data_IF_170564851989
#
_entry.id   IF_170564851989
#
_cell.length_a   1.000
_cell.length_b   1.000
_cell.length_c   1.000
_cell.angle_alpha   90.00
_cell.angle_beta   90.00
_cell.angle_gamma   90.00
#
_symmetry.space_group_name_H-M   'P 1'
#
loop_
_entity.id
_entity.type
_entity.pdbx_description
1 polymer ?
#
# COMPACT_ATOMS: atom_id res chain seq x y z
N UNK A 1 2.56 -22.81 3.63
CA UNK A 1 2.73 -21.35 2.63
C UNK A 1 1.32 -21.44 1.47
N UNK A 2 1.51 -19.71 0.95
CA UNK A 2 0.34 -19.16 0.40
C UNK A 2 0.10 -20.01 -0.66
N UNK A 3 1.00 -19.86 -1.65
CA UNK A 3 1.36 -20.54 -3.39
C UNK A 3 1.50 -21.95 -3.13
N UNK A 4 2.06 -22.80 -1.88
CA UNK A 4 1.68 -24.33 -2.19
C UNK A 4 3.50 -24.77 -2.51
N UNK A 5 4.40 -23.84 -2.13
CA UNK A 5 5.45 -24.44 -3.09
C UNK A 5 6.68 -24.29 -1.93
N UNK A 6 7.63 -25.37 -2.33
CA UNK A 6 8.78 -24.88 -1.01
C UNK A 6 10.02 -24.10 -1.34
N UNK A 7 10.49 -23.32 -0.47
CA UNK A 7 11.38 -22.58 -1.02
C UNK A 7 12.81 -22.86 -0.32
N UNK A 8 14.14 -22.95 -1.03
CA UNK A 8 15.15 -22.86 -0.57
C UNK A 8 15.97 -21.15 -0.87
N UNK A 9 16.89 -21.62 -0.02
CA UNK A 9 17.56 -20.20 0.37
C UNK A 9 18.76 -20.86 0.26
N UNK A 10 19.74 -20.24 -0.66
CA UNK A 10 21.51 -20.29 -0.39
C UNK A 10 21.73 -20.05 0.91
N UNK A 11 23.15 -20.48 0.71
CA UNK A 11 24.21 -20.53 2.12
C UNK A 11 23.94 -18.78 2.01
N UNK A 12 24.45 -18.69 3.67
CA UNK A 12 25.07 -16.81 3.92
C UNK A 12 26.21 -16.95 3.15
N UNK A 13 26.45 -15.94 2.72
CA UNK A 13 27.95 -15.49 2.46
C UNK A 13 28.12 -16.42 0.70
N UNK A 14 27.54 -16.92 0.43
CA UNK A 14 27.69 -18.16 -1.00
C UNK A 14 27.11 -17.66 -1.78
N UNK A 15 27.21 -16.13 -2.67
CA UNK A 15 26.86 -15.87 -3.34
C UNK A 15 26.75 -17.02 -4.82
N UNK A 16 27.52 -17.85 -4.97
CA UNK A 16 27.50 -19.48 -6.00
C UNK A 16 26.22 -19.86 -6.11
N UNK A 17 25.78 -19.83 -4.50
CA UNK A 17 24.77 -20.93 -4.86
C UNK A 17 23.19 -19.89 -5.36
N UNK A 18 23.33 -18.40 -6.02
CA UNK A 18 22.65 -18.11 -6.59
C UNK A 18 22.70 -18.56 -8.20
N UNK A 19 23.40 -19.25 -8.50
CA UNK A 19 23.64 -19.90 -10.05
C UNK A 19 23.81 -18.64 -11.12
N UNK A 20 22.71 -18.54 -12.13
CA UNK A 20 22.62 -17.15 -13.02
C UNK A 20 22.05 -15.74 -12.63
N UNK A 21 21.61 -16.16 -11.55
CA UNK A 21 21.09 -14.69 -10.74
C UNK A 21 21.72 -13.33 -11.62
N UNK A 22 22.77 -13.13 -10.70
CA UNK A 22 23.81 -11.95 -11.10
C UNK A 22 23.84 -11.41 -12.64
N UNK A 23 24.55 -12.84 -13.53
CA UNK A 23 24.21 -12.48 -14.89
C UNK A 23 22.88 -12.19 -15.27
N UNK A 24 22.08 -12.24 -14.92
CA UNK A 24 20.20 -12.18 -15.16
C UNK A 24 20.43 -10.13 -15.00
N UNK A 25 21.07 -9.75 -13.92
CA UNK A 25 20.79 -8.77 -13.32
C UNK A 25 21.63 -7.87 -14.55
N UNK A 26 22.68 -7.99 -14.64
CA UNK A 26 23.97 -7.43 -15.38
C UNK A 26 23.27 -7.30 -16.91
N UNK A 27 22.66 -8.68 -16.96
CA UNK A 27 22.20 -8.35 -18.42
C UNK A 27 20.90 -7.55 -18.79
N UNK A 28 20.14 -7.79 -17.53
CA UNK A 28 18.57 -6.77 -17.87
C UNK A 28 19.60 -5.13 -17.71
N UNK A 29 20.37 -4.92 -17.24
CA UNK A 29 20.96 -3.80 -16.75
C UNK A 29 21.16 -3.12 -18.36
N UNK A 30 22.21 -4.22 -18.55
CA UNK A 30 23.05 -3.48 -20.25
C UNK A 30 21.90 -3.27 -21.77
N UNK A 31 20.23 -4.39 -21.57
CA UNK A 31 20.16 -4.21 -22.92
C UNK A 31 18.47 -3.54 -22.44
N UNK A 32 17.74 -3.34 -20.91
CA UNK A 32 16.91 -2.22 -21.26
C UNK A 32 17.16 -1.31 -20.30
N UNK A 33 18.41 -1.14 -19.34
CA UNK A 33 18.41 0.21 -18.91
C UNK A 33 19.74 1.69 -19.72
N UNK A 34 19.70 1.01 -20.59
CA UNK A 34 20.98 2.03 -21.37
C UNK A 34 20.44 2.31 -23.08
N UNK A 35 20.19 2.95 -23.05
CA UNK A 35 20.48 4.63 -22.28
C UNK A 35 19.63 4.31 -20.83
N UNK A 36 20.09 5.40 -20.09
CA UNK A 36 19.05 5.36 -18.53
C UNK A 36 17.76 5.68 -18.98
N UNK A 37 16.51 4.95 -18.69
CA UNK A 37 15.42 5.09 -18.83
C UNK A 37 14.84 6.28 -18.09
N UNK A 38 13.91 6.84 -18.89
CA UNK A 38 13.17 8.33 -18.24
C UNK A 38 12.07 7.69 -18.26
N UNK A 39 11.42 7.89 -17.11
CA UNK A 39 10.08 7.16 -16.58
C UNK A 39 9.33 8.07 -15.51
N UNK A 40 7.82 8.79 -16.00
CA UNK A 40 7.04 9.49 -14.87
C UNK A 40 7.10 8.60 -13.74
N UNK A 41 7.49 7.72 -13.69
CA UNK A 41 7.25 6.98 -11.93
C UNK A 41 7.35 5.53 -12.36
N UNK A 42 7.31 4.48 -11.57
CA UNK A 42 8.27 3.32 -11.17
C UNK A 42 7.23 2.20 -12.31
N UNK A 43 5.62 2.39 -12.25
CA UNK A 43 4.94 1.64 -12.68
C UNK A 43 5.15 2.28 -14.30
N UNK A 44 5.73 3.05 -15.00
CA UNK A 44 5.73 3.41 -16.22
C UNK A 44 7.39 2.96 -16.49
N UNK A 45 8.14 2.82 -15.32
CA UNK A 45 9.20 1.86 -15.51
C UNK A 45 9.16 1.05 -15.74
N UNK A 46 8.41 0.11 -14.82
CA UNK A 46 7.87 -1.25 -14.70
C UNK A 46 7.14 -2.10 -16.66
N UNK A 47 6.49 -1.37 -16.83
CA UNK A 47 5.60 -1.56 -17.77
C UNK A 47 6.95 -1.51 -19.30
N UNK A 48 7.37 -0.57 -19.58
CA UNK A 48 8.67 -0.24 -20.57
C UNK A 48 9.54 -1.48 -20.28
N UNK A 49 10.09 -2.07 -19.52
CA UNK A 49 11.01 -3.20 -18.66
C UNK A 49 9.82 -4.57 -18.99
N UNK A 50 8.82 -4.78 -19.01
CA UNK A 50 8.07 -5.83 -19.43
C UNK A 50 8.09 -6.13 -20.81
N UNK A 51 7.63 -4.66 -21.60
CA UNK A 51 7.75 -4.94 -22.75
C UNK A 51 8.65 -5.56 -23.37
N UNK A 52 10.24 -5.20 -23.07
CA UNK A 52 11.62 -5.37 -23.46
C UNK A 52 11.81 -6.70 -23.25
N UNK A 53 10.70 -6.87 -22.49
CA UNK A 53 10.98 -8.36 -22.03
C UNK A 53 10.53 -9.62 -23.15
N UNK A 54 8.68 -8.52 -23.37
CA UNK A 54 7.99 -9.60 -24.17
C UNK A 54 8.72 -9.49 -25.99
N UNK A 55 9.42 -8.75 -26.25
CA UNK A 55 9.83 -7.80 -27.62
C UNK A 55 10.93 -9.15 -27.52
N UNK A 56 11.49 -9.64 -26.45
CA UNK A 56 12.87 -10.64 -26.14
C UNK A 56 12.46 -12.29 -26.85
N UNK A 57 11.30 -12.51 -26.35
CA UNK A 57 10.34 -13.72 -26.56
C UNK A 57 11.21 -14.81 -27.55
N UNK A 58 10.92 -14.15 -28.62
CA UNK A 58 11.08 -14.49 -29.89
C UNK A 58 12.70 -14.97 -30.01
N UNK A 59 13.98 -14.69 -29.60
CA UNK A 59 15.03 -14.70 -29.26
C UNK A 59 15.42 -16.16 -28.74
N UNK A 60 16.75 -16.69 -29.37
CA UNK A 60 16.75 -18.19 -28.89
C UNK A 60 18.55 -17.64 -27.77
N UNK A 61 18.26 -18.02 -26.36
CA UNK A 61 19.10 -18.22 -25.66
C UNK A 61 20.64 -18.88 -26.65
N UNK A 62 22.07 -18.97 -26.14
CA UNK A 62 23.01 -19.68 -26.90
C UNK A 62 22.63 -21.30 -26.03
N UNK A 63 22.98 -21.86 -27.40
CA UNK A 63 22.97 -23.70 -27.13
C UNK A 63 21.62 -24.25 -27.12
N UNK A 64 20.17 -23.05 -27.37
CA UNK A 64 19.00 -24.08 -27.21
C UNK A 64 18.78 -23.46 -28.87
N UNK A 65 17.82 -24.79 -29.26
CA UNK A 65 17.48 -24.66 -30.47
C UNK A 65 16.03 -24.15 -30.96
N UNK A 66 15.43 -23.96 -29.11
CA UNK A 66 13.89 -23.59 -29.19
C UNK A 66 14.13 -22.04 -28.74
N UNK A 67 12.91 -21.11 -29.18
CA UNK A 67 13.28 -19.76 -28.69
C UNK A 67 12.80 -19.79 -27.13
N UNK A 68 12.87 -18.73 -26.42
CA UNK A 68 12.26 -17.77 -25.29
C UNK A 68 10.78 -18.33 -25.05
N UNK A 69 10.28 -17.97 -25.84
CA UNK A 69 8.59 -18.31 -26.50
C UNK A 69 8.08 -19.53 -26.08
N UNK A 70 8.89 -20.61 -26.68
CA UNK A 70 8.35 -22.03 -27.39
C UNK A 70 8.79 -22.53 -25.51
N UNK A 71 9.65 -22.07 -25.00
CA UNK A 71 10.33 -22.80 -23.42
C UNK A 71 9.07 -22.36 -22.51
N UNK A 72 8.66 -21.10 -22.62
CA UNK A 72 8.18 -20.37 -21.60
C UNK A 72 6.58 -21.52 -22.04
N UNK A 73 6.37 -21.60 -23.19
CA UNK A 73 5.16 -21.91 -23.04
C UNK A 73 5.01 -23.67 -22.95
N UNK A 74 5.94 -24.15 -22.93
CA UNK A 74 6.00 -25.92 -22.04
C UNK A 74 6.41 -25.62 -20.70
N UNK A 75 7.15 -24.20 -20.27
CA UNK A 75 7.10 -24.79 -18.55
C UNK A 75 5.81 -23.85 -18.00
N UNK A 76 5.02 -23.23 -18.57
CA UNK A 76 4.20 -22.93 -18.11
C UNK A 76 2.83 -23.62 -18.12
N UNK A 77 2.58 -24.93 -19.25
CA UNK A 77 2.26 -26.07 -19.08
C UNK A 77 2.19 -26.76 -18.13
N UNK A 78 3.33 -26.44 -17.20
CA UNK A 78 3.78 -27.54 -15.57
C UNK A 78 3.47 -27.13 -14.58
N UNK A 79 3.54 -25.05 -14.55
CA UNK A 79 2.88 -24.49 -13.35
C UNK A 79 1.45 -25.05 -12.58
N UNK A 80 1.26 -24.74 -12.04
CA UNK A 80 -0.24 -24.65 -11.23
C UNK A 80 -0.96 -23.68 -11.07
N UNK A 81 -2.07 -23.59 -11.02
CA UNK A 81 -2.73 -22.54 -10.76
C UNK A 81 -2.47 -21.61 -9.82
N UNK A 82 -2.73 -20.15 -9.84
CA UNK A 82 -2.53 -19.69 -8.48
C UNK A 82 -3.48 -19.46 -7.44
N UNK A 83 -3.51 -19.55 -6.49
CA UNK A 83 -4.81 -19.34 -5.80
C UNK A 83 -5.77 -18.12 -6.17
N UNK A 84 -7.06 -18.51 -5.91
CA UNK A 84 -8.10 -17.57 -6.44
C UNK A 84 -7.95 -16.31 -5.67
N UNK A 85 -7.35 -16.12 -4.27
CA UNK A 85 -6.79 -14.98 -3.45
C UNK A 85 -4.79 -14.61 -3.31
N UNK A 86 -4.80 -13.71 -3.27
CA UNK A 86 -3.80 -13.13 -3.59
C UNK A 86 -2.84 -13.24 -1.95
N UNK A 87 -1.86 -13.25 -2.36
CA UNK A 87 -1.05 -13.29 -0.64
C UNK A 87 -1.39 -11.82 -0.35
N UNK A 88 -1.69 -11.71 0.74
CA UNK A 88 -1.94 -10.07 1.60
C UNK A 88 -0.50 -9.53 1.93
N UNK A 89 0.19 -9.24 1.03
CA UNK A 89 1.72 -9.01 1.80
C UNK A 89 1.30 -7.40 2.47
N UNK A 90 0.76 -7.46 3.37
CA UNK A 90 1.22 -6.55 4.76
C UNK A 90 1.87 -7.03 5.83
N UNK A 91 2.38 -5.97 6.38
CA UNK A 91 2.71 -6.16 8.20
C UNK A 91 1.43 -5.64 8.95
N UNK A 92 1.44 -6.91 9.55
CA UNK A 92 0.29 -7.55 10.60
C UNK A 92 0.11 -7.03 12.13
N UNK A 93 -0.07 -6.26 12.64
CA UNK A 93 0.32 -5.86 14.16
C UNK A 93 -1.34 -6.43 14.59
N UNK A 94 -1.59 -6.60 15.86
CA UNK A 94 -2.83 -6.38 16.78
C UNK A 94 -2.34 -5.66 17.54
N UNK A 95 -3.32 -4.09 17.80
CA UNK A 95 -2.88 -3.49 18.70
C UNK A 95 -4.52 -2.55 19.23
N UNK A 96 -4.62 -1.42 20.35
CA UNK A 96 -5.76 -1.12 20.98
C UNK A 96 -6.16 0.35 20.59
N UNK A 97 -7.42 0.34 20.52
CA UNK A 97 -7.98 2.24 20.00
C UNK A 97 -7.58 2.82 20.90
N UNK A 98 -6.95 4.02 21.34
CA UNK A 98 -6.53 4.62 21.77
C UNK A 98 -8.27 5.68 22.54
N UNK A 99 -8.39 6.63 23.42
CA UNK A 99 -9.53 7.05 23.95
C UNK A 99 -9.73 8.23 22.96
N UNK A 100 -8.67 8.66 22.26
CA UNK A 100 -8.57 9.79 21.21
C UNK A 100 -9.00 9.34 19.60
N UNK A 101 -9.44 8.02 19.91
CA UNK A 101 -9.70 7.02 18.63
C UNK A 101 -8.41 6.83 17.59
N UNK A 102 -7.49 6.86 18.51
CA UNK A 102 -5.90 6.60 17.36
C UNK A 102 -5.62 5.09 17.19
N UNK A 103 -5.02 5.24 16.65
CA UNK A 103 -3.91 3.55 16.20
C UNK A 103 -2.57 3.65 16.03
N UNK A 104 -1.68 3.17 17.22
CA UNK A 104 -0.33 3.81 16.63
C UNK A 104 -0.18 2.36 15.21
N UNK A 105 0.50 2.65 14.66
CA UNK A 105 1.00 1.68 13.40
C UNK A 105 2.89 2.17 13.23
N UNK A 106 3.85 1.75 13.98
CA UNK A 106 5.17 2.23 13.81
C UNK A 106 5.15 3.19 14.65
N UNK A 107 5.73 4.58 13.98
CA UNK A 107 6.03 5.87 14.86
C UNK A 107 4.78 6.86 14.82
N UNK A 108 3.76 6.25 13.97
CA UNK A 108 2.52 7.50 13.42
C UNK A 108 0.96 7.09 13.98
N UNK A 109 0.46 7.90 14.36
CA UNK A 109 -1.23 7.72 14.84
C UNK A 109 -2.26 7.79 14.14
N UNK A 110 -3.21 6.82 13.64
CA UNK A 110 -3.64 6.95 12.58
C UNK A 110 -5.40 6.65 13.26
N UNK A 111 -6.27 7.91 12.64
CA UNK A 111 -7.37 7.78 13.31
C UNK A 111 -8.52 6.80 12.90
N UNK A 112 -9.55 6.08 13.62
CA UNK A 112 -10.76 5.24 13.49
C UNK A 112 -11.79 6.05 13.96
N UNK A 113 -12.82 5.43 13.37
CA UNK A 113 -14.48 5.99 13.58
C UNK A 113 -14.92 5.89 15.54
N UNK A 114 -15.05 6.75 15.97
CA UNK A 114 -15.07 7.13 17.58
C UNK A 114 -16.09 5.49 18.05
N UNK A 115 -16.52 4.97 17.55
CA UNK A 115 -17.25 3.70 18.22
C UNK A 115 -16.46 3.17 18.38
N UNK A 116 -15.20 2.73 17.95
CA UNK A 116 -14.03 1.80 17.97
C UNK A 116 -12.89 2.23 18.95
N UNK A 117 -13.09 2.99 19.66
CA UNK A 117 -12.65 3.29 21.09
C UNK A 117 -12.33 2.24 22.36
N UNK A 118 -10.74 1.97 22.76
CA UNK A 118 -10.83 1.28 23.20
C UNK A 118 -10.99 -0.06 23.02
N UNK A 119 -11.25 -0.71 21.51
CA UNK A 119 -11.36 -1.86 21.37
C UNK A 119 -10.28 -2.56 20.43
N UNK A 120 -9.59 -3.61 20.55
CA UNK A 120 -8.82 -4.33 19.65
C UNK A 120 -8.82 -4.30 18.19
N UNK A 121 -8.41 -4.00 17.57
CA UNK A 121 -7.80 -3.86 15.99
C UNK A 121 -6.91 -4.85 15.26
N UNK A 122 -7.07 -4.85 14.24
CA UNK A 122 -5.73 -5.30 13.60
C UNK A 122 -5.40 -4.38 12.25
N UNK A 123 -4.18 -4.36 12.55
CA UNK A 123 -3.42 -3.03 11.34
C UNK A 123 -3.01 -3.84 10.46
N UNK A 124 -3.27 -3.60 9.30
CA UNK A 124 -2.05 -4.47 8.08
C UNK A 124 -1.27 -2.90 7.50
N UNK A 125 -0.65 -3.27 7.42
CA UNK A 125 0.31 -1.48 6.97
C UNK A 125 1.09 -2.31 5.66
N UNK A 126 0.73 -1.56 4.71
CA UNK A 126 0.68 -2.08 2.99
C UNK A 126 2.18 -1.20 2.65
N UNK A 127 2.47 -1.22 1.34
CA UNK A 127 3.52 -0.08 1.20
C UNK A 127 3.00 1.19 1.05
N UNK A 128 1.43 2.05 0.48
CA UNK A 128 1.27 3.09 0.13
C UNK A 128 -0.16 3.58 1.42
N UNK A 129 -0.61 1.98 2.10
CA UNK A 129 -1.80 2.85 3.29
C UNK A 129 -1.53 1.79 3.96
N UNK A 130 -2.56 2.07 4.95
CA UNK A 130 -2.62 1.37 6.27
C UNK A 130 -4.03 1.28 6.44
N UNK A 131 -4.33 -0.08 6.51
CA UNK A 131 -5.77 -0.70 6.57
C UNK A 131 -5.79 -0.87 8.14
N UNK A 132 -6.77 -0.44 8.71
CA UNK A 132 -7.46 -0.61 10.40
C UNK A 132 -8.37 -1.78 10.28
N UNK A 133 -8.48 -2.81 10.46
CA UNK A 133 -9.71 -3.99 10.34
C UNK A 133 -10.13 -4.03 11.89
N UNK A 134 -11.67 -3.95 12.20
CA UNK A 134 -12.28 -4.85 13.53
C UNK A 134 -12.87 -6.26 12.96
N UNK A 135 -11.88 -6.89 13.32
CA UNK A 135 -12.75 -8.62 12.96
C UNK A 135 -12.35 -8.77 11.07
N UNK A 136 -13.18 -9.08 10.68
CA UNK A 136 -13.02 -9.23 9.13
C UNK A 136 -13.44 -7.70 8.43
N UNK A 137 -13.86 -6.50 8.78
CA UNK A 137 -14.61 -5.34 7.97
C UNK A 137 -12.85 -4.34 8.22
N UNK A 138 -12.93 -3.90 7.05
CA UNK A 138 -11.83 -2.54 7.03
C UNK A 138 -12.81 -1.29 8.24
N UNK A 139 -12.38 -0.81 8.78
CA UNK A 139 -13.11 0.24 9.58
C UNK A 139 -12.83 1.49 9.33
N UNK A 140 -10.96 1.61 8.69
CA UNK A 140 -10.20 2.24 8.47
C UNK A 140 -9.30 2.77 7.39
N UNK A 141 -8.84 3.43 6.22
CA UNK A 141 -8.22 3.25 5.52
C UNK A 141 -7.06 4.57 5.56
N UNK A 142 -5.82 4.72 5.50
CA UNK A 142 -5.15 5.94 5.46
C UNK A 142 -4.09 5.80 4.59
N UNK A 143 -3.59 6.61 3.61
CA UNK A 143 -2.39 7.02 2.94
C UNK A 143 -1.50 6.96 3.80
N UNK A 144 -0.35 5.86 4.05
CA UNK A 144 0.65 5.59 4.81
C UNK A 144 1.65 6.87 5.05
N UNK A 145 1.77 6.76 6.10
CA UNK A 145 3.26 7.90 6.26
C UNK A 145 4.41 7.23 6.39
N UNK A 146 5.77 7.48 5.99
CA UNK A 146 6.98 7.26 6.58
C UNK A 146 7.82 8.40 7.66
N UNK A 147 6.73 9.24 7.70
CA UNK A 147 7.21 9.91 8.76
C UNK A 147 7.29 9.49 9.98
N UNK A 148 7.43 10.89 11.17
CA UNK A 148 7.21 10.21 12.49
C UNK A 148 6.54 10.91 13.18
N UNK A 149 6.12 10.36 14.26
CA UNK A 149 5.09 11.51 15.14
C UNK A 149 4.20 11.53 14.65
N UNK A 150 3.49 11.53 13.52
CA UNK A 150 2.52 12.45 12.67
C UNK A 150 1.44 11.71 13.03
N UNK A 151 0.22 12.33 13.18
CA UNK A 151 -0.93 12.21 13.50
C UNK A 151 -1.84 12.13 11.66
N UNK A 152 -2.44 11.40 11.66
CA UNK A 152 -3.36 11.14 10.24
C UNK A 152 -4.47 10.78 10.53
N UNK A 153 -5.18 12.47 10.73
CA UNK A 153 -6.64 12.48 10.52
C UNK A 153 -7.46 11.95 9.38
N UNK A 154 -8.42 11.42 9.82
CA UNK A 154 -9.81 11.90 9.31
C UNK A 154 -11.12 12.32 9.76
N UNK A 155 -11.01 13.89 9.03
CA UNK A 155 -12.50 14.17 10.11
C UNK A 155 -13.58 13.64 10.54
N UNK A 156 -14.32 12.92 8.94
CA UNK A 156 -14.97 12.13 9.37
C UNK A 156 -15.14 11.01 9.72
N UNK A 157 -14.04 10.49 11.21
CA UNK A 157 -14.17 9.65 11.87
C UNK A 157 -14.82 10.44 13.57
N UNK A 158 -14.78 11.57 13.35
CA UNK A 158 -15.41 12.11 14.63
C UNK A 158 -16.48 13.19 14.40
N UNK A 159 -17.23 12.74 13.59
CA UNK A 159 -18.74 13.34 13.08
C UNK A 159 -19.51 13.35 14.25
N UNK A 160 -19.79 12.14 14.73
CA UNK A 160 -20.75 11.97 15.83
C UNK A 160 -20.23 12.28 17.05
N UNK A 161 -18.90 13.14 17.25
CA UNK A 161 -18.77 14.05 18.56
C UNK A 161 -18.93 15.24 18.48
N UNK A 162 -19.08 15.94 17.04
CA UNK A 162 -19.18 17.02 16.62
C UNK A 162 -20.76 17.25 17.13
N UNK A 163 -21.78 16.19 16.90
CA UNK A 163 -23.07 16.33 16.95
C UNK A 163 -23.39 16.49 18.81
N UNK A 164 -22.51 16.22 19.64
CA UNK A 164 -22.49 16.48 20.75
C UNK A 164 -21.87 17.61 21.43
N UNK A 165 -20.94 17.83 20.88
CA UNK A 165 -19.99 19.39 20.99
C UNK A 165 -19.59 19.71 19.69
N UNK A 166 -20.65 20.87 19.10
CA UNK A 166 -20.23 21.99 18.10
C UNK A 166 -19.57 22.47 18.43
N UNK A 167 -19.14 23.12 18.96
CA UNK A 167 -17.66 24.11 19.20
C UNK A 167 -16.71 23.35 19.05
N UNK A 168 -16.54 21.78 18.87
CA UNK A 168 -15.10 21.00 18.42
C UNK A 168 -14.47 21.61 17.07
N UNK A 169 -16.04 21.77 16.41
CA UNK A 169 -15.14 22.18 15.03
C UNK A 169 -14.02 23.27 14.61
N UNK A 170 -14.19 24.03 15.57
CA UNK A 170 -13.43 25.13 14.90
C UNK A 170 -12.12 25.15 16.31
N UNK A 171 -11.90 24.07 16.71
CA UNK A 171 -11.07 23.51 17.79
C UNK A 171 -10.20 22.22 18.09
N UNK A 172 -10.85 21.51 17.64
CA UNK A 172 -10.08 20.40 17.76
C UNK A 172 -9.35 19.64 16.48
N UNK A 173 -7.81 19.52 16.88
CA UNK A 173 -7.06 18.80 16.42
C UNK A 173 -7.59 18.30 14.87
N UNK A 174 -8.45 16.74 14.53
CA UNK A 174 -8.63 16.51 14.03
C UNK A 174 -9.28 16.98 12.50
N UNK A 175 -9.79 18.01 12.74
CA UNK A 175 -10.59 19.01 12.23
C UNK A 175 -10.41 20.46 11.64
N UNK A 176 -8.76 20.46 12.14
CA UNK A 176 -8.30 21.65 12.11
C UNK A 176 -7.87 21.74 10.34
N UNK A 177 -7.22 20.97 9.87
CA UNK A 177 -7.10 21.19 8.75
C UNK A 177 -7.63 20.58 7.58
N UNK A 178 -9.16 20.58 8.36
CA UNK A 178 -10.44 20.04 7.47
C UNK A 178 -11.06 21.14 6.10
N UNK A 179 -10.79 21.16 4.82
CA UNK A 179 -10.83 21.62 3.83
C UNK A 179 -12.63 21.61 3.18
N UNK A 180 -13.46 22.52 4.46
CA UNK A 180 -14.65 22.22 3.79
C UNK A 180 -14.98 22.76 2.71
N UNK A 181 -15.98 22.67 1.72
CA UNK A 181 -16.75 23.29 0.22
C UNK A 181 -17.00 24.65 0.79
N UNK A 182 -16.69 25.91 -0.03
CA UNK A 182 -17.39 27.01 0.37
C UNK A 182 -18.73 27.02 0.65
N UNK A 183 -19.99 26.81 0.11
CA UNK A 183 -21.08 26.43 0.25
C UNK A 183 -21.42 26.37 1.57
N UNK A 184 -20.23 25.72 2.59
CA UNK A 184 -20.20 25.29 3.89
C UNK A 184 -20.11 26.34 4.51
N UNK A 185 -19.22 27.27 4.56
CA UNK A 185 -18.65 28.19 5.21
C UNK A 185 -20.07 29.55 5.11
N UNK A 186 -20.36 29.84 3.73
CA UNK A 186 -21.39 30.45 3.84
C UNK A 186 -22.91 30.46 4.14
N UNK A 187 -23.17 28.84 4.70
CA UNK A 187 -24.17 28.17 5.34
C UNK A 187 -23.67 28.59 6.49
N UNK A 188 -22.70 28.35 7.04
CA UNK A 188 -22.25 29.00 8.37
C UNK A 188 -21.98 30.25 9.03
N UNK A 189 -21.82 31.36 8.13
CA UNK A 189 -22.29 32.88 7.88
C UNK A 189 -23.74 33.30 8.14
N UNK A 190 -24.67 32.61 7.30
CA UNK A 190 -26.16 32.77 7.17
C UNK A 190 -26.60 32.17 9.44
N UNK A 191 -26.17 31.32 9.04
CA UNK A 191 -26.45 30.84 10.65
C UNK A 191 -26.16 31.57 12.06
N UNK A 192 -24.76 31.54 11.82
CA UNK A 192 -23.99 32.83 13.01
C UNK A 192 -24.56 34.42 13.36
N UNK A 193 -25.30 34.60 11.56
CA UNK A 193 -25.79 36.01 11.87
C UNK A 193 -27.97 35.95 12.44
N UNK A 194 -28.21 34.94 12.35
CA UNK A 194 -29.69 33.91 12.90
C UNK A 194 -29.64 34.01 14.17
N UNK A 195 -28.43 33.18 14.81
CA UNK A 195 -28.41 33.00 16.14
C UNK A 195 -28.11 33.95 17.13
N UNK A 196 -27.71 35.37 16.68
CA UNK A 196 -27.07 36.38 16.95
C UNK A 196 -28.38 37.41 17.51
N UNK A 197 -29.18 37.34 16.81
CA UNK A 197 -30.84 37.58 17.19
C UNK A 197 -31.84 36.88 17.69
#
# INVERSE_FOLDING_TARGET
>A
SHYLFEDKFGRPGRGNDKGNVEGMVGYSRRHFMVPRPIAADFNALNAKLLDGCIKRQPARLRGQTETIAERMKRDTTALMALPAVAFDACHKISTRVSSLSLVRYRSNDYSVPTEYGHREVLVKGYVDHVDICSGANIIARHVRSYGREEFIYNPLHYLALLEQKPRALDQAAPLHDWVLPESFDRLRRLLEVRMER
#
